data_IF_675159628730
#
_entry.id   IF_675159628730
#
_cell.length_a   1.000
_cell.length_b   1.000
_cell.length_c   1.000
_cell.angle_alpha   90.00
_cell.angle_beta   90.00
_cell.angle_gamma   90.00
#
_symmetry.space_group_name_H-M   'P 1'
#
loop_
_entity.id
_entity.type
_entity.pdbx_description
1 polymer ?
#
# COMPACT_ATOMS: atom_id res chain seq x y z
N UNK A 1 49.31 23.69 63.16
CA UNK A 1 49.46 22.39 62.47
C UNK A 1 48.13 21.66 61.95
N UNK A 2 47.16 21.95 60.70
CA UNK A 2 47.93 22.45 59.13
C UNK A 2 46.80 22.68 58.27
N UNK A 3 46.24 23.65 57.79
CA UNK A 3 45.81 23.96 56.12
C UNK A 3 45.77 22.89 55.82
N UNK A 4 44.55 22.82 54.77
CA UNK A 4 44.47 21.99 53.44
C UNK A 4 42.73 22.69 53.23
N UNK A 5 42.25 23.50 52.57
CA UNK A 5 41.96 23.52 50.85
C UNK A 5 41.76 22.44 50.55
N UNK A 6 40.43 22.55 49.30
CA UNK A 6 40.01 21.32 49.06
C UNK A 6 38.89 22.14 48.28
N UNK A 7 39.20 23.25 47.47
CA UNK A 7 38.70 23.73 45.99
C UNK A 7 37.87 22.87 45.20
N UNK A 8 36.20 22.23 45.25
CA UNK A 8 36.13 21.78 44.87
C UNK A 8 35.56 22.29 43.19
N UNK A 9 36.20 22.52 42.32
CA UNK A 9 35.90 22.87 40.78
C UNK A 9 35.12 22.40 40.26
N UNK A 10 33.76 22.74 40.41
CA UNK A 10 32.33 22.72 39.62
C UNK A 10 32.79 22.63 37.77
N UNK A 11 33.18 22.10 37.50
CA UNK A 11 33.55 21.84 35.76
C UNK A 11 32.24 21.43 35.12
N UNK A 12 31.28 22.39 35.30
CA UNK A 12 29.95 22.37 33.99
C UNK A 12 30.52 22.89 33.02
N UNK A 13 31.14 21.87 31.93
CA UNK A 13 31.59 21.66 30.55
C UNK A 13 29.97 22.29 30.15
N UNK A 14 29.80 23.54 30.20
CA UNK A 14 28.68 23.96 29.06
C UNK A 14 29.49 23.45 27.59
N UNK A 15 28.29 22.78 27.02
CA UNK A 15 28.39 22.12 25.70
C UNK A 15 27.60 23.41 25.14
N UNK A 16 27.69 23.93 24.66
CA UNK A 16 27.13 25.31 24.10
C UNK A 16 27.09 24.67 22.81
N UNK A 17 26.27 23.65 22.40
CA UNK A 17 26.17 23.64 20.65
C UNK A 17 25.51 25.14 19.84
N UNK A 18 26.53 24.48 19.25
CA UNK A 18 26.61 25.31 18.35
C UNK A 18 24.57 26.19 17.47
N UNK A 19 24.43 27.15 18.18
CA UNK A 19 23.36 28.18 17.13
C UNK A 19 23.63 29.19 16.29
N UNK A 20 24.82 29.09 15.44
CA UNK A 20 24.95 29.75 15.13
C UNK A 20 24.54 30.11 13.19
N UNK A 21 23.22 29.43 12.90
CA UNK A 21 22.88 29.69 12.07
C UNK A 21 21.32 29.93 12.04
N UNK A 22 20.88 30.03 12.96
CA UNK A 22 19.39 30.09 13.11
C UNK A 22 18.82 32.12 12.53
N UNK A 23 17.84 32.39 12.30
CA UNK A 23 17.81 33.53 12.08
C UNK A 23 16.46 33.63 12.97
N UNK A 24 16.76 34.93 14.10
CA UNK A 24 15.69 34.96 14.92
C UNK A 24 14.64 35.90 14.51
N UNK A 25 13.07 35.53 15.28
CA UNK A 25 12.11 36.09 14.88
C UNK A 25 11.42 36.51 15.91
N UNK A 26 9.87 37.50 15.69
CA UNK A 26 9.47 38.13 16.42
C UNK A 26 8.27 36.96 16.92
N UNK A 27 8.70 37.30 18.58
CA UNK A 27 8.26 36.20 19.35
C UNK A 27 9.24 35.33 20.24
N UNK A 28 10.68 35.29 19.27
CA UNK A 28 11.37 34.69 20.28
C UNK A 28 12.18 35.52 21.20
N UNK A 29 12.34 34.92 22.41
CA UNK A 29 12.87 34.82 23.51
C UNK A 29 14.57 34.97 23.35
N UNK A 30 15.04 36.02 23.63
CA UNK A 30 16.65 35.85 23.68
C UNK A 30 17.90 36.63 25.11
N UNK A 31 18.33 35.65 25.56
CA UNK A 31 19.50 36.43 26.45
C UNK A 31 20.42 37.38 25.86
N UNK A 32 20.57 38.72 25.85
CA UNK A 32 21.54 39.20 25.53
C UNK A 32 22.46 39.35 26.64
N UNK A 33 23.86 38.88 26.51
CA UNK A 33 24.86 39.17 27.43
C UNK A 33 25.88 39.72 26.60
N UNK A 34 26.37 40.73 28.31
CA UNK A 34 26.87 42.15 27.64
C UNK A 34 28.31 41.84 28.91
N UNK A 35 29.40 41.79 28.61
CA UNK A 35 30.58 41.37 29.71
C UNK A 35 30.93 42.42 30.21
N UNK A 36 31.15 43.76 29.31
CA UNK A 36 31.38 44.64 29.70
C UNK A 36 30.80 45.81 30.17
N UNK A 37 28.87 45.34 30.11
CA UNK A 37 27.77 46.00 31.37
C UNK A 37 27.02 45.05 31.33
N UNK A 38 27.11 44.59 32.92
CA UNK A 38 26.04 43.86 33.01
C UNK A 38 24.68 44.34 33.51
N UNK A 39 24.29 45.31 32.92
CA UNK A 39 23.09 46.04 33.70
C UNK A 39 22.45 45.87 32.30
N UNK A 40 23.41 46.01 31.24
CA UNK A 40 22.22 45.70 29.99
C UNK A 40 21.99 43.78 29.65
N UNK A 41 22.48 42.94 30.49
CA UNK A 41 22.45 41.48 30.64
C UNK A 41 21.04 41.41 30.96
N UNK A 42 20.38 41.11 29.51
CA UNK A 42 18.73 41.08 29.74
C UNK A 42 18.17 39.88 29.01
N UNK A 43 17.07 38.84 29.48
CA UNK A 43 16.44 38.33 28.94
C UNK A 43 15.07 38.56 28.66
N UNK A 44 14.74 38.92 26.96
CA UNK A 44 13.65 39.62 26.68
C UNK A 44 13.09 38.77 25.08
N UNK A 45 12.05 39.41 24.97
CA UNK A 45 11.14 38.89 23.68
C UNK A 45 11.27 40.06 22.49
N UNK A 46 11.69 39.57 21.68
CA UNK A 46 11.57 40.24 20.01
C UNK A 46 9.84 40.90 20.14
N UNK A 47 10.17 41.38 19.74
CA UNK A 47 8.29 41.68 19.37
C UNK A 47 7.73 41.73 17.98
N UNK A 48 6.35 41.25 17.50
CA UNK A 48 6.08 41.03 15.78
C UNK A 48 6.85 42.14 15.15
N UNK A 49 7.73 43.11 15.45
CA UNK A 49 8.12 43.35 14.47
C UNK A 49 8.94 43.56 14.31
N UNK A 50 10.12 42.52 14.86
CA UNK A 50 11.66 42.58 14.93
C UNK A 50 12.31 43.01 16.23
N UNK A 51 11.77 43.91 17.17
CA UNK A 51 12.57 45.09 18.14
C UNK A 51 12.77 44.35 19.41
N UNK A 52 13.78 44.44 19.79
CA UNK A 52 13.89 44.30 21.41
C UNK A 52 14.25 45.76 21.76
N UNK A 53 13.39 45.86 23.03
CA UNK A 53 13.70 47.23 23.60
C UNK A 53 14.47 46.83 24.84
N UNK A 54 15.76 47.59 24.44
CA UNK A 54 16.97 47.37 25.81
C UNK A 54 17.05 48.90 26.44
N UNK A 55 17.32 48.32 27.70
CA UNK A 55 17.39 49.22 28.35
C UNK A 55 18.12 50.61 28.56
N UNK A 56 18.57 51.95 28.49
CA UNK A 56 19.32 53.02 28.54
C UNK A 56 19.56 53.10 26.78
N UNK A 57 19.85 52.21 25.82
CA UNK A 57 20.09 51.95 24.21
C UNK A 57 18.56 52.15 23.57
N UNK A 58 17.61 51.53 23.91
CA UNK A 58 16.18 52.08 23.11
C UNK A 58 16.10 50.75 22.22
N UNK A 59 15.33 51.07 21.34
CA UNK A 59 14.76 49.78 20.66
C UNK A 59 15.79 49.31 19.18
N UNK A 60 15.99 48.14 19.35
CA UNK A 60 16.71 47.48 18.20
C UNK A 60 16.42 46.70 17.28
N UNK A 61 16.66 46.65 16.05
CA UNK A 61 15.95 45.94 15.44
C UNK A 61 17.01 44.26 15.16
N UNK A 62 16.48 43.18 15.90
CA UNK A 62 16.92 41.93 15.84
C UNK A 62 16.51 40.99 14.99
N UNK A 63 15.07 41.35 14.52
CA UNK A 63 14.24 40.23 13.30
C UNK A 63 14.81 40.09 12.25
N UNK A 64 14.91 39.00 11.18
CA UNK A 64 15.61 38.49 10.33
C UNK A 64 17.37 38.87 10.33
N UNK A 65 18.17 38.60 12.04
CA UNK A 65 19.49 38.40 11.77
C UNK A 65 19.62 37.14 12.79
N UNK A 66 20.63 36.53 12.51
CA UNK A 66 21.41 35.50 12.83
C UNK A 66 22.19 35.92 14.66
N UNK A 67 22.21 34.92 15.49
CA UNK A 67 22.91 35.44 16.83
C UNK A 67 23.95 36.05 16.47
N UNK A 68 25.02 36.08 15.65
CA UNK A 68 26.27 36.86 15.24
C UNK A 68 26.16 38.22 14.61
N UNK A 69 25.14 38.44 13.88
CA UNK A 69 24.64 39.50 13.26
C UNK A 69 24.09 40.31 13.93
N UNK A 70 22.96 39.66 15.02
CA UNK A 70 22.38 40.65 15.89
C UNK A 70 23.30 41.09 16.76
N UNK A 71 24.17 40.24 17.65
CA UNK A 71 24.86 41.06 18.22
C UNK A 71 25.89 42.06 17.41
N UNK A 72 26.58 42.36 16.38
CA UNK A 72 27.14 43.40 15.69
C UNK A 72 26.50 44.07 15.80
N UNK A 73 24.83 44.00 15.54
CA UNK A 73 23.84 45.19 15.78
C UNK A 73 23.57 45.69 17.02
N UNK A 74 23.56 44.90 17.99
CA UNK A 74 23.50 45.56 19.34
C UNK A 74 24.62 45.97 19.84
N UNK A 75 26.21 45.91 19.09
CA UNK A 75 27.23 46.93 19.05
C UNK A 75 26.99 48.03 19.01
N UNK A 76 26.69 48.00 17.48
CA UNK A 76 26.34 49.22 16.52
C UNK A 76 25.53 50.46 17.40
N UNK A 77 24.80 49.67 18.06
CA UNK A 77 23.62 50.89 18.70
C UNK A 77 24.12 51.35 19.96
N UNK A 78 24.91 50.72 20.67
CA UNK A 78 25.16 50.35 22.52
C UNK A 78 26.60 51.02 22.43
N UNK A 79 27.21 51.40 20.90
CA UNK A 79 28.55 51.61 21.11
C UNK A 79 29.41 50.82 22.04
N UNK A 80 29.45 49.68 21.88
CA UNK A 80 29.85 48.44 22.97
C UNK A 80 30.77 47.73 21.66
N UNK A 81 31.90 46.88 22.20
CA UNK A 81 33.24 45.90 21.39
C UNK A 81 32.21 44.74 21.39
N UNK A 82 32.78 44.35 20.06
CA UNK A 82 31.68 42.88 19.27
C UNK A 82 32.06 41.64 19.97
N UNK A 83 33.57 41.96 20.78
CA UNK A 83 33.90 41.18 22.39
C UNK A 83 33.28 41.00 23.13
N UNK A 84 32.19 41.70 23.46
CA UNK A 84 31.55 42.18 25.19
C UNK A 84 30.32 41.35 25.13
N UNK A 85 29.47 41.51 23.24
CA UNK A 85 27.99 41.28 24.13
C UNK A 85 28.11 39.48 22.81
N UNK A 86 27.25 39.15 23.75
CA UNK A 86 26.39 37.43 23.31
C UNK A 86 25.11 37.66 23.44
N UNK A 87 24.35 37.26 22.09
CA UNK A 87 22.97 36.82 22.01
C UNK A 87 22.97 35.39 21.87
N UNK A 88 22.13 34.80 22.87
CA UNK A 88 22.02 33.44 23.07
C UNK A 88 20.39 33.47 22.68
N UNK A 89 19.64 32.41 21.75
CA UNK A 89 18.23 32.07 21.94
C UNK A 89 17.85 31.09 23.18
N UNK A 90 17.24 31.55 23.73
CA UNK A 90 16.10 31.20 25.17
C UNK A 90 15.29 29.86 24.50
N UNK A 91 14.80 30.40 23.46
CA UNK A 91 13.21 30.33 23.69
C UNK A 91 12.49 30.44 22.83
N UNK A 92 10.86 30.38 21.95
CA UNK A 92 10.35 31.25 21.83
C UNK A 92 8.79 30.96 22.20
N UNK A 93 8.14 32.24 22.92
CA UNK A 93 7.59 32.69 23.58
C UNK A 93 5.80 32.94 22.70
N UNK A 94 5.39 31.78 21.95
CA UNK A 94 4.08 31.58 21.74
C UNK A 94 3.90 31.41 20.03
N UNK A 95 3.33 30.36 20.35
CA UNK A 95 3.10 29.05 19.14
C UNK A 95 3.49 28.16 18.85
N UNK A 96 3.54 26.95 19.48
CA UNK A 96 3.86 26.04 19.11
C UNK A 96 3.04 24.79 18.74
N UNK A 97 3.68 24.03 18.02
CA UNK A 97 2.19 23.10 17.72
C UNK A 97 2.86 22.11 17.90
N UNK A 98 2.33 20.95 18.96
CA UNK A 98 2.60 19.73 19.60
C UNK A 98 2.60 18.44 18.54
N UNK A 99 3.16 17.51 18.78
CA UNK A 99 3.02 16.12 18.27
C UNK A 99 3.08 15.13 19.08
N UNK A 100 2.33 13.89 19.06
CA UNK A 100 2.51 13.15 19.75
C UNK A 100 2.40 11.40 19.40
N UNK A 101 1.89 10.69 20.13
CA UNK A 101 2.01 9.02 19.51
C UNK A 101 2.94 8.24 18.78
N UNK A 102 2.71 7.39 17.90
CA UNK A 102 3.18 6.11 17.35
C UNK A 102 4.96 7.15 16.25
N UNK A 103 5.65 8.17 17.13
CA UNK A 103 6.22 8.85 16.42
C UNK A 103 8.02 8.33 17.13
N UNK A 104 8.84 8.84 16.33
CA UNK A 104 10.32 8.46 16.74
C UNK A 104 10.54 9.54 18.08
N UNK A 105 10.19 10.65 17.78
CA UNK A 105 10.29 11.53 19.11
C UNK A 105 9.08 12.48 19.44
N UNK A 106 8.91 12.40 20.13
CA UNK A 106 7.42 13.48 20.12
C UNK A 106 8.30 14.56 20.88
N UNK A 107 7.16 15.68 20.91
CA UNK A 107 7.66 17.53 21.18
C UNK A 107 6.95 17.97 20.79
N UNK A 108 7.34 19.36 20.29
CA UNK A 108 6.55 20.97 19.98
C UNK A 108 7.37 21.47 18.38
N UNK A 109 6.84 21.47 17.63
CA UNK A 109 7.37 22.58 16.64
C UNK A 109 6.65 23.73 16.20
N UNK A 110 8.14 24.58 16.30
CA UNK A 110 7.93 26.16 16.34
C UNK A 110 6.93 26.39 15.07
N UNK A 111 5.66 27.01 15.57
CA UNK A 111 4.84 27.63 14.14
C UNK A 111 5.74 28.61 13.53
N UNK A 112 4.99 28.45 11.90
CA UNK A 112 5.03 29.74 11.40
C UNK A 112 3.84 29.64 10.38
N UNK A 113 3.57 31.11 9.63
CA UNK A 113 2.60 31.36 8.53
C UNK A 113 2.90 30.11 7.62
N UNK A 114 1.85 29.20 7.32
CA UNK A 114 2.07 28.08 5.97
C UNK A 114 2.45 27.29 6.60
N UNK A 115 2.48 26.78 7.73
CA UNK A 115 3.37 25.43 8.06
C UNK A 115 1.94 24.52 8.16
N UNK A 116 2.27 23.04 7.27
CA UNK A 116 1.53 21.80 7.31
C UNK A 116 1.63 20.92 7.81
N UNK A 117 0.88 19.89 7.68
CA UNK A 117 1.07 18.58 8.50
C UNK A 117 2.28 18.13 8.17
N UNK A 118 2.61 18.10 6.69
CA UNK A 118 4.40 17.38 6.53
C UNK A 118 4.97 17.51 7.11
N UNK A 119 5.58 19.42 7.74
CA UNK A 119 6.32 19.82 8.19
C UNK A 119 6.45 19.13 9.66
N UNK A 120 5.37 18.87 10.01
CA UNK A 120 5.24 17.88 11.72
C UNK A 120 5.21 16.73 11.66
N UNK A 121 5.23 15.70 10.58
CA UNK A 121 5.51 14.99 10.22
C UNK A 121 6.84 14.18 9.86
N UNK A 122 7.75 15.04 9.14
CA UNK A 122 9.09 15.12 9.39
C UNK A 122 9.87 15.37 10.24
N UNK A 123 9.52 16.36 11.49
CA UNK A 123 9.98 16.60 12.48
C UNK A 123 9.81 15.36 13.38
N UNK A 124 8.25 14.78 13.39
CA UNK A 124 8.09 13.39 14.30
C UNK A 124 8.44 12.35 13.78
N UNK A 125 8.73 12.14 12.87
CA UNK A 125 9.17 11.09 11.81
C UNK A 125 8.40 9.52 12.48
N UNK A 126 6.93 9.43 12.09
CA UNK A 126 6.13 8.32 12.52
C UNK A 126 6.80 7.27 12.44
N UNK A 127 6.37 6.17 13.51
CA UNK A 127 7.06 4.94 13.26
C UNK A 127 6.13 4.15 12.41
N UNK A 128 6.37 2.76 11.84
CA UNK A 128 5.53 2.09 10.99
C UNK A 128 4.55 1.32 11.93
N UNK A 129 4.31 1.42 13.38
CA UNK A 129 3.18 1.69 14.05
C UNK A 129 2.11 2.15 13.92
N UNK A 130 2.74 3.58 13.56
CA UNK A 130 1.75 4.98 13.09
C UNK A 130 0.56 4.11 12.41
N UNK A 131 -0.85 5.11 12.87
CA UNK A 131 -1.65 5.16 11.54
C UNK A 131 -1.98 6.68 10.70
N UNK A 132 -1.44 6.31 9.66
CA UNK A 132 -1.09 7.66 9.11
C UNK A 132 -2.68 7.74 8.51
N UNK A 133 -3.75 6.69 8.42
CA UNK A 133 -4.82 7.38 7.35
C UNK A 133 -5.83 7.70 8.58
N UNK A 134 -5.40 8.03 9.68
CA UNK A 134 -6.41 8.11 11.25
C UNK A 134 -5.01 9.38 11.72
N UNK A 135 -4.58 10.17 11.08
CA UNK A 135 -3.60 11.57 12.05
C UNK A 135 -5.25 12.44 12.51
N UNK A 136 -4.69 12.50 13.79
CA UNK A 136 -5.96 13.60 14.49
C UNK A 136 -4.97 14.93 14.70
N UNK A 137 -5.88 15.71 14.54
CA UNK A 137 -5.33 16.93 14.38
C UNK A 137 -6.57 18.05 15.64
N UNK A 138 -5.94 18.49 16.80
CA UNK A 138 -7.11 18.93 17.74
C UNK A 138 -6.30 20.67 17.44
N UNK A 139 -7.17 21.09 17.49
CA UNK A 139 -7.06 22.73 17.59
C UNK A 139 -6.93 23.76 18.89
N UNK A 140 -6.16 24.42 19.00
CA UNK A 140 -6.29 24.90 20.49
C UNK A 140 -7.81 25.24 21.32
N UNK A 141 -8.83 25.42 20.32
CA UNK A 141 -10.12 25.76 20.57
C UNK A 141 -10.84 23.88 20.51
N UNK A 142 -10.00 23.29 20.39
CA UNK A 142 -11.02 21.45 20.83
C UNK A 142 -11.46 20.92 19.88
N UNK A 143 -11.32 21.51 18.79
CA UNK A 143 -11.61 21.50 16.96
C UNK A 143 -10.91 20.35 16.67
N UNK A 144 -11.79 18.91 16.57
CA UNK A 144 -10.83 17.81 16.02
C UNK A 144 -11.24 17.72 14.84
N UNK A 145 -9.83 17.22 14.19
CA UNK A 145 -9.90 16.65 12.23
C UNK A 145 -9.14 15.75 12.49
N UNK A 146 -9.71 14.60 11.24
CA UNK A 146 -8.84 13.44 11.45
C UNK A 146 -8.18 13.20 9.77
N UNK A 147 -7.55 13.12 9.52
CA UNK A 147 -6.54 13.36 7.98
C UNK A 147 -6.09 12.07 7.51
N UNK A 148 -6.39 11.80 6.75
CA UNK A 148 -5.21 10.55 6.00
C UNK A 148 -4.13 11.11 5.23
N UNK A 149 -2.95 10.76 5.48
CA UNK A 149 -1.81 11.43 5.09
C UNK A 149 -1.02 10.34 4.26
N UNK A 150 -0.77 10.44 3.34
CA UNK A 150 0.02 9.76 2.65
C UNK A 150 1.58 10.13 2.19
N UNK A 151 2.71 9.43 2.70
CA UNK A 151 3.54 9.73 2.56
C UNK A 151 4.25 9.55 1.36
N UNK A 152 4.42 8.99 0.87
CA UNK A 152 4.98 8.52 -0.44
C UNK A 152 3.89 9.09 -1.58
N UNK A 153 2.63 9.68 -1.74
CA UNK A 153 1.95 10.10 -2.89
C UNK A 153 2.25 11.38 -3.57
N UNK A 154 3.08 12.16 -2.70
CA UNK A 154 3.68 13.55 -3.03
C UNK A 154 2.24 14.48 -3.54
N UNK A 155 1.09 14.23 -2.93
CA UNK A 155 0.00 14.99 -3.54
C UNK A 155 -0.46 15.77 -2.71
N UNK A 156 -0.53 17.17 -2.57
CA UNK A 156 -0.63 18.19 -1.73
C UNK A 156 -2.32 17.91 -1.15
N UNK A 157 -2.98 16.71 -1.61
CA UNK A 157 -4.45 17.08 -1.53
C UNK A 157 -4.70 16.78 -0.02
N UNK A 158 -4.13 16.03 0.83
CA UNK A 158 -4.07 15.55 2.39
C UNK A 158 -3.08 16.49 3.21
N UNK A 159 -2.64 17.51 2.98
CA UNK A 159 -2.02 18.23 3.68
C UNK A 159 -2.26 19.74 4.20
N UNK A 160 -3.14 19.70 5.42
CA UNK A 160 -3.70 20.36 5.64
C UNK A 160 -3.05 21.78 6.43
N UNK A 161 -3.09 23.02 6.52
CA UNK A 161 -2.61 23.91 7.12
C UNK A 161 -2.59 24.22 8.55
N UNK A 162 -1.36 24.33 9.24
CA UNK A 162 -1.86 24.14 11.11
C UNK A 162 -1.90 25.51 11.63
N UNK A 163 -2.56 25.69 12.68
CA UNK A 163 -2.77 27.01 13.12
C UNK A 163 -1.63 26.70 14.66
N UNK A 164 -1.47 27.88 15.30
CA UNK A 164 -0.54 28.01 16.70
C UNK A 164 -1.56 27.57 17.37
N UNK A 165 -0.71 26.64 18.05
CA UNK A 165 -1.79 25.59 19.30
C UNK A 165 -2.08 24.63 18.96
N UNK A 166 -1.96 24.24 17.66
CA UNK A 166 -2.73 22.71 16.92
C UNK A 166 -2.00 21.52 18.03
N UNK A 167 -2.49 20.61 18.07
CA UNK A 167 -2.06 19.35 18.66
C UNK A 167 -2.06 18.20 17.57
N UNK A 168 -1.08 17.73 17.11
CA UNK A 168 -1.34 16.49 15.75
C UNK A 168 -1.19 15.06 16.53
N UNK A 169 -1.70 14.11 16.46
CA UNK A 169 -1.93 13.05 17.39
C UNK A 169 -1.66 11.72 16.22
N UNK A 170 -0.18 10.88 16.36
CA UNK A 170 -0.30 10.28 14.92
C UNK A 170 -0.81 8.62 16.51
N UNK A 171 -1.78 8.02 16.40
CA UNK A 171 -2.48 7.25 16.61
C UNK A 171 -1.48 5.96 16.40
N UNK A 172 -1.25 5.10 17.20
CA UNK A 172 -1.02 3.76 16.97
C UNK A 172 -2.05 2.67 16.10
N UNK A 173 -1.51 2.33 15.32
CA UNK A 173 -2.65 1.29 14.23
C UNK A 173 -2.95 0.15 15.09
N UNK A 174 -4.22 0.31 15.85
CA UNK A 174 -4.67 -0.76 16.45
C UNK A 174 -5.16 -2.32 15.64
N UNK A 175 -5.93 -2.00 14.27
CA UNK A 175 -6.02 -2.73 13.50
C UNK A 175 -5.43 -3.79 13.36
N UNK A 176 -5.79 -5.08 12.57
CA UNK A 176 -5.17 -5.87 12.27
C UNK A 176 -4.13 -5.56 10.83
N UNK A 177 -2.92 -5.54 11.48
CA UNK A 177 -1.93 -5.13 10.31
C UNK A 177 -1.59 -5.85 9.14
N UNK A 178 -2.59 -7.14 8.69
CA UNK A 178 -2.56 -7.84 7.97
C UNK A 178 -3.57 -7.18 6.64
N UNK A 179 -2.91 -8.51 5.49
CA UNK A 179 -3.71 -8.50 3.85
C UNK A 179 -4.32 -9.95 4.52
N UNK A 180 -5.49 -10.20 4.60
CA UNK A 180 -6.42 -11.41 4.07
C UNK A 180 -6.04 -11.77 3.08
N UNK A 181 -6.12 -12.79 2.91
CA UNK A 181 -6.26 -13.47 1.08
C UNK A 181 -6.91 -14.68 0.99
N UNK A 182 -7.69 -14.73 0.39
CA UNK A 182 -8.91 -15.73 0.45
C UNK A 182 -9.42 -16.46 -1.24
N UNK A 183 -9.64 -17.65 -1.32
CA UNK A 183 -10.73 -17.93 -2.36
C UNK A 183 -9.61 -18.82 -3.85
N UNK A 184 -9.59 -18.23 -4.75
CA UNK A 184 -8.75 -18.92 -5.60
C UNK A 184 -6.54 -18.87 -5.63
N UNK A 185 -6.48 -19.09 -4.24
CA UNK A 185 -4.94 -18.82 -3.94
C UNK A 185 -4.71 -20.18 -3.66
N UNK A 186 -2.99 -20.31 -3.97
CA UNK A 186 -2.44 -21.41 -3.36
C UNK A 186 -2.45 -21.70 -1.70
N UNK A 187 -2.04 -21.01 -0.94
CA UNK A 187 -2.39 -20.68 0.24
C UNK A 187 -3.41 -19.50 0.68
N UNK A 188 -4.74 -19.96 1.29
CA UNK A 188 -5.16 -19.37 2.10
C UNK A 188 -4.45 -18.78 3.71
N UNK A 189 -4.45 -17.69 3.82
CA UNK A 189 -4.41 -17.16 5.03
C UNK A 189 -3.91 -15.61 4.68
N UNK A 190 -3.54 -14.96 6.10
CA UNK A 190 -2.80 -13.60 6.39
C UNK A 190 -1.35 -13.28 5.97
N UNK A 191 -1.29 -12.10 5.60
CA UNK A 191 -0.21 -11.67 5.47
C UNK A 191 0.24 -10.29 6.08
N UNK A 192 1.54 -10.21 6.61
CA UNK A 192 2.16 -9.10 6.99
C UNK A 192 1.55 -7.99 6.13
N UNK A 193 1.28 -6.44 6.91
CA UNK A 193 1.21 -5.44 5.77
C UNK A 193 2.63 -4.87 5.55
N UNK A 194 3.03 -4.59 4.73
CA UNK A 194 4.52 -3.22 4.59
C UNK A 194 3.86 -2.60 3.39
N UNK A 195 4.19 -1.07 3.84
CA UNK A 195 4.00 -0.01 2.94
C UNK A 195 4.43 -0.05 2.07
N UNK A 196 3.82 0.47 0.72
CA UNK A 196 4.02 0.06 -0.52
C UNK A 196 3.71 -1.47 -0.83
N UNK A 197 3.19 -2.33 -0.33
CA UNK A 197 2.55 -3.74 -0.90
C UNK A 197 1.71 -3.79 -1.86
N UNK A 198 2.29 -4.59 -2.73
CA UNK A 198 1.06 -4.29 -3.61
C UNK A 198 0.11 -5.65 -4.15
N UNK A 199 -0.91 -5.39 -4.88
CA UNK A 199 -2.11 -6.63 -5.04
C UNK A 199 -1.10 -8.30 -5.66
N UNK A 200 -0.29 -7.73 -6.44
CA UNK A 200 0.52 -9.48 -6.81
C UNK A 200 1.33 -9.50 -5.79
N UNK A 201 2.08 -8.77 -4.98
CA UNK A 201 3.07 -8.87 -4.08
C UNK A 201 2.41 -9.85 -2.86
N UNK A 202 1.60 -9.49 -2.76
CA UNK A 202 0.66 -10.34 -1.45
C UNK A 202 -0.13 -11.34 -2.06
N UNK A 203 -0.78 -11.49 -3.10
CA UNK A 203 -0.81 -12.71 -3.53
C UNK A 203 0.41 -13.76 -3.87
N UNK A 204 1.37 -13.13 -4.24
CA UNK A 204 2.75 -14.01 -4.70
C UNK A 204 3.27 -14.42 -3.13
N UNK A 205 2.92 -13.90 -2.18
CA UNK A 205 3.27 -14.33 -0.87
C UNK A 205 2.68 -15.30 -0.37
N UNK A 206 1.48 -15.50 -0.56
CA UNK A 206 0.60 -16.63 -0.78
C UNK A 206 0.42 -17.99 -1.28
N UNK A 207 1.95 -17.64 -1.87
CA UNK A 207 2.10 -18.80 -2.77
C UNK A 207 1.43 -18.72 -4.43
N UNK A 208 0.64 -17.57 -4.82
CA UNK A 208 0.25 -17.08 -6.14
C UNK A 208 -1.16 -18.11 -6.02
N UNK A 209 -2.05 -17.52 -7.30
CA UNK A 209 -3.15 -18.00 -7.88
C UNK A 209 -2.96 -19.79 -8.28
N UNK A 210 -3.82 -20.27 -7.64
CA UNK A 210 -4.24 -21.53 -7.69
C UNK A 210 -4.59 -22.13 -8.99
N UNK A 211 -4.69 -23.06 -9.90
CA UNK A 211 -4.63 -23.99 -11.01
C UNK A 211 -6.25 -23.51 -11.25
N UNK A 212 -7.16 -23.20 -9.86
CA UNK A 212 -8.82 -23.09 -10.16
C UNK A 212 -8.85 -21.55 -9.90
N UNK A 213 -8.08 -20.55 -9.65
CA UNK A 213 -8.69 -19.51 -9.64
C UNK A 213 -8.52 -18.84 -10.90
N UNK A 214 -9.24 -17.70 -10.54
CA UNK A 214 -9.76 -16.91 -11.82
C UNK A 214 -9.15 -15.78 -11.39
N UNK A 215 -7.67 -15.16 -11.99
CA UNK A 215 -6.94 -14.00 -12.23
C UNK A 215 -7.64 -12.79 -12.40
N UNK A 216 -8.57 -12.84 -13.33
CA UNK A 216 -9.55 -11.66 -14.39
C UNK A 216 -10.45 -11.57 -12.93
N UNK A 217 -10.70 -11.99 -12.19
CA UNK A 217 -11.56 -11.63 -10.80
C UNK A 217 -11.14 -11.36 -9.21
N UNK A 218 -10.71 -10.49 -9.17
CA UNK A 218 -9.76 -10.23 -7.77
C UNK A 218 -10.75 -9.01 -7.15
N UNK A 219 -10.91 -9.18 -6.20
CA UNK A 219 -11.88 -8.26 -5.52
C UNK A 219 -11.16 -8.18 -4.10
N UNK A 220 -11.06 -6.56 -3.97
CA UNK A 220 -10.13 -6.00 -2.65
C UNK A 220 -11.80 -5.52 -1.84
N UNK A 221 -11.58 -5.95 -0.52
CA UNK A 221 -12.74 -5.44 0.40
C UNK A 221 -12.15 -4.66 1.37
N UNK A 222 -12.30 -3.49 1.63
CA UNK A 222 -11.66 -2.63 2.24
C UNK A 222 -12.87 -1.93 3.34
N UNK A 223 -11.93 -2.32 4.67
CA UNK A 223 -13.44 -1.55 5.78
C UNK A 223 -14.68 -2.20 5.32
N UNK A 224 -14.71 -3.29 4.77
CA UNK A 224 -15.95 -3.82 4.60
C UNK A 224 -16.79 -3.41 3.38
N UNK A 225 -16.48 -2.63 2.24
CA UNK A 225 -16.63 -2.27 1.19
C UNK A 225 -16.43 -2.75 0.29
N UNK A 226 -16.73 -3.07 -0.94
CA UNK A 226 -16.11 -3.66 -2.00
C UNK A 226 -14.84 -2.43 -3.15
N UNK A 227 -14.11 -2.35 -2.94
CA UNK A 227 -13.70 -1.95 -3.50
C UNK A 227 -13.35 -1.62 -5.24
N UNK A 228 -13.73 -2.97 -5.79
CA UNK A 228 -13.91 -3.22 -7.07
C UNK A 228 -13.59 -4.67 -7.41
N UNK A 229 -13.50 -4.98 -8.67
CA UNK A 229 -12.66 -5.97 -9.36
C UNK A 229 -11.79 -5.62 -10.01
N UNK A 230 -10.41 -6.65 -10.11
CA UNK A 230 -9.14 -6.13 -10.61
C UNK A 230 -8.83 -7.53 -11.65
N UNK A 231 -7.79 -7.33 -12.46
CA UNK A 231 -7.55 -8.45 -13.19
C UNK A 231 -5.82 -8.56 -12.96
N UNK A 232 -5.88 -9.53 -12.06
CA UNK A 232 -3.91 -9.67 -11.51
C UNK A 232 -3.04 -9.34 -12.60
N UNK A 233 -3.06 -9.68 -13.65
CA UNK A 233 -2.14 -9.35 -14.89
C UNK A 233 -2.05 -7.35 -14.79
N UNK A 234 -3.13 -6.95 -15.20
CA UNK A 234 -3.11 -5.67 -15.75
C UNK A 234 -3.16 -4.89 -14.22
N UNK A 235 -3.83 -4.81 -13.18
CA UNK A 235 -3.93 -4.27 -12.10
C UNK A 235 -2.98 -4.73 -11.29
N UNK A 236 -2.01 -5.48 -11.21
CA UNK A 236 -0.78 -6.19 -9.96
C UNK A 236 -0.25 -5.04 -9.05
N UNK A 237 -0.46 -3.90 -9.85
CA UNK A 237 0.77 -2.84 -8.93
C UNK A 237 -0.38 -1.77 -7.88
N UNK A 238 -1.74 -2.58 -7.90
CA UNK A 238 -2.61 -1.63 -6.94
C UNK A 238 -1.89 -2.06 -5.48
N UNK A 239 -2.46 -0.57 -4.64
CA UNK A 239 -1.36 -0.56 -3.64
C UNK A 239 -2.59 -1.11 -2.98
N UNK A 240 -2.53 -1.73 -1.98
CA UNK A 240 -3.49 -2.22 -0.77
C UNK A 240 -3.00 -1.60 0.45
N UNK A 241 -4.15 -1.25 1.05
CA UNK A 241 -4.04 -0.77 2.52
C UNK A 241 -3.87 -2.16 3.82
N UNK A 242 -3.72 -1.30 4.90
CA UNK A 242 -3.53 -1.99 6.58
C UNK A 242 -4.86 -2.73 5.95
N UNK A 243 -5.85 -4.09 6.33
CA UNK A 243 -6.54 -4.83 7.13
C UNK A 243 -7.71 -4.81 5.29
N UNK A 244 -7.44 -4.55 4.71
CA UNK A 244 -7.55 -5.35 2.90
C UNK A 244 -7.70 -6.93 3.17
N UNK A 245 -9.19 -6.99 2.39
CA UNK A 245 -9.02 -8.73 2.35
C UNK A 245 -9.23 -8.74 0.90
N UNK A 246 -8.24 -9.49 -0.08
CA UNK A 246 -8.38 -9.58 -1.35
C UNK A 246 -8.82 -11.12 -1.37
N UNK A 247 -10.16 -11.43 -1.80
CA UNK A 247 -10.39 -12.76 -2.65
C UNK A 247 -10.14 -12.68 -3.78
N UNK A 248 -9.99 -13.85 -4.19
CA UNK A 248 -9.51 -14.42 -5.49
C UNK A 248 -10.35 -15.22 -6.03
N UNK A 249 -11.53 -14.79 -7.09
CA UNK A 249 -12.33 -15.78 -7.58
C UNK A 249 -12.16 -16.96 -8.07
N UNK A 250 -12.99 -17.94 -8.14
CA UNK A 250 -12.62 -19.25 -8.50
C UNK A 250 -13.20 -19.45 -9.80
N UNK A 251 -12.27 -20.01 -10.75
CA UNK A 251 -12.52 -19.85 -12.28
C UNK A 251 -13.74 -21.52 -12.08
N UNK A 252 -15.18 -20.93 -12.23
CA UNK A 252 -16.11 -21.55 -12.23
C UNK A 252 -16.27 -21.85 -13.64
N UNK A 253 -16.13 -22.77 -13.97
CA UNK A 253 -15.94 -23.39 -15.72
C UNK A 253 -15.73 -24.56 -15.47
N UNK A 254 -16.62 -24.96 -14.94
CA UNK A 254 -16.87 -26.64 -15.37
C UNK A 254 -17.87 -27.07 -16.48
N UNK A 255 -16.59 -27.06 -17.40
CA UNK A 255 -16.72 -27.17 -18.87
C UNK A 255 -16.72 -29.01 -18.69
N UNK A 256 -18.26 -29.56 -19.37
CA UNK A 256 -18.36 -30.47 -19.65
C UNK A 256 -18.06 -31.18 -21.20
N UNK A 257 -18.14 -32.45 -21.27
CA UNK A 257 -18.44 -33.08 -22.72
C UNK A 257 -19.61 -33.93 -22.37
N UNK A 258 -20.05 -34.64 -23.61
CA UNK A 258 -21.19 -35.68 -23.42
C UNK A 258 -20.78 -36.73 -24.05
N UNK A 259 -20.39 -38.10 -23.04
CA UNK A 259 -20.39 -39.55 -23.20
C UNK A 259 -21.63 -40.05 -23.77
N UNK A 260 -21.98 -41.11 -24.69
CA UNK A 260 -23.35 -41.43 -24.97
C UNK A 260 -23.21 -42.97 -25.61
N UNK A 261 -23.97 -44.05 -25.62
CA UNK A 261 -23.57 -44.89 -26.93
C UNK A 261 -23.25 -46.77 -25.42
N UNK A 262 -22.89 -47.17 -26.00
CA UNK A 262 -21.77 -48.67 -25.83
C UNK A 262 -21.04 -48.32 -24.02
N UNK A 263 -21.15 -47.31 -23.20
CA UNK A 263 -20.48 -47.21 -21.92
C UNK A 263 -21.54 -47.21 -20.80
N UNK A 264 -20.59 -47.92 -19.26
CA UNK A 264 -21.45 -48.15 -17.96
C UNK A 264 -22.66 -46.99 -17.57
N UNK A 265 -21.60 -45.91 -17.66
CA UNK A 265 -22.26 -44.56 -17.10
C UNK A 265 -22.31 -43.16 -18.10
N UNK A 266 -22.87 -43.32 -19.30
CA UNK A 266 -23.14 -42.22 -20.02
C UNK A 266 -23.65 -40.95 -19.38
N UNK A 267 -23.42 -40.42 -19.94
CA UNK A 267 -23.94 -38.97 -19.20
C UNK A 267 -22.89 -37.38 -19.21
N UNK A 268 -22.84 -36.54 -18.88
CA UNK A 268 -21.64 -35.56 -18.76
C UNK A 268 -20.45 -36.14 -18.09
N UNK A 269 -19.50 -35.40 -18.69
CA UNK A 269 -18.03 -36.09 -17.95
C UNK A 269 -17.07 -34.69 -18.21
N UNK A 270 -16.45 -34.09 -16.76
CA UNK A 270 -15.85 -32.85 -16.47
C UNK A 270 -14.86 -33.25 -16.97
N UNK A 271 -14.77 -32.21 -18.00
CA UNK A 271 -13.49 -31.75 -19.30
C UNK A 271 -12.96 -30.82 -18.58
N UNK A 272 -11.48 -31.46 -19.04
CA UNK A 272 -10.22 -30.97 -18.71
C UNK A 272 -8.92 -30.61 -19.38
N UNK A 273 -8.36 -29.31 -19.72
CA UNK A 273 -7.19 -29.25 -20.92
C UNK A 273 -6.59 -30.75 -20.88
N UNK A 274 -6.18 -30.99 -21.79
CA UNK A 274 -5.67 -32.29 -22.67
C UNK A 274 -6.40 -33.48 -22.38
N UNK A 275 -7.26 -33.71 -21.99
CA UNK A 275 -8.59 -34.66 -21.62
C UNK A 275 -8.56 -35.75 -23.14
N UNK A 276 -8.19 -36.98 -22.61
CA UNK A 276 -8.35 -37.74 -23.75
C UNK A 276 -9.04 -38.43 -24.18
N UNK A 277 -9.60 -39.05 -25.55
CA UNK A 277 -10.98 -40.12 -25.70
C UNK A 277 -11.02 -41.56 -25.12
N UNK A 278 -9.94 -41.88 -24.39
CA UNK A 278 -9.79 -42.98 -23.53
C UNK A 278 -10.25 -42.94 -21.84
N UNK A 279 -9.74 -41.02 -21.91
CA UNK A 279 -10.21 -41.39 -20.42
C UNK A 279 -11.27 -40.79 -20.51
N UNK A 280 -11.78 -40.01 -21.53
CA UNK A 280 -13.23 -39.34 -21.23
C UNK A 280 -14.13 -40.60 -21.47
N UNK A 281 -13.95 -41.56 -22.11
CA UNK A 281 -14.93 -42.92 -22.12
C UNK A 281 -14.71 -43.76 -20.62
N UNK A 282 -13.22 -43.73 -19.88
CA UNK A 282 -13.21 -44.15 -18.60
C UNK A 282 -14.17 -43.67 -17.59
N UNK A 283 -13.86 -42.09 -17.55
CA UNK A 283 -15.18 -41.40 -16.76
C UNK A 283 -16.04 -41.46 -16.85
N UNK A 284 -16.67 -41.66 -17.61
CA UNK A 284 -18.13 -42.43 -18.06
C UNK A 284 -18.21 -43.87 -17.57
N UNK A 285 -17.25 -44.80 -16.85
CA UNK A 285 -17.55 -45.61 -16.68
C UNK A 285 -16.91 -47.29 -17.30
N UNK A 286 -16.42 -46.57 -18.09
CA UNK A 286 -15.61 -47.36 -19.32
C UNK A 286 -16.38 -47.79 -20.29
N UNK A 287 -15.62 -48.70 -21.55
CA UNK A 287 -16.66 -49.23 -22.69
C UNK A 287 -17.71 -50.79 -22.00
N UNK A 288 -18.59 -50.85 -22.21
CA UNK A 288 -19.52 -52.37 -21.87
C UNK A 288 -18.63 -53.40 -22.94
N UNK A 289 -18.90 -54.66 -22.50
CA UNK A 289 -18.72 -55.45 -23.39
C UNK A 289 -19.65 -55.94 -24.59
N UNK A 290 -20.54 -55.22 -25.01
CA UNK A 290 -20.61 -54.90 -26.41
C UNK A 290 -20.60 -53.78 -27.16
N UNK A 291 -19.62 -52.81 -26.92
CA UNK A 291 -18.90 -51.32 -27.29
C UNK A 291 -17.83 -52.24 -28.24
N UNK A 292 -18.10 -50.88 -28.90
CA UNK A 292 -17.03 -50.90 -30.21
C UNK A 292 -16.05 -50.21 -29.50
N UNK A 293 -14.39 -50.52 -29.92
CA UNK A 293 -13.00 -50.37 -29.67
C UNK A 293 -13.02 -49.19 -30.94
N UNK A 294 -13.37 -49.52 -32.06
CA UNK A 294 -13.06 -48.57 -33.14
C UNK A 294 -14.45 -47.97 -33.77
N UNK A 295 -14.41 -47.07 -34.19
CA UNK A 295 -15.53 -46.00 -35.03
C UNK A 295 -16.47 -45.11 -34.08
N UNK A 296 -15.55 -44.83 -32.75
CA UNK A 296 -16.29 -43.37 -31.94
C UNK A 296 -16.15 -42.48 -32.67
N UNK A 297 -17.71 -42.03 -32.52
CA UNK A 297 -17.74 -40.90 -33.22
C UNK A 297 -17.81 -39.49 -32.00
N UNK A 298 -16.92 -38.23 -32.47
CA UNK A 298 -17.02 -37.51 -31.76
C UNK A 298 -17.53 -36.54 -32.95
N UNK A 299 -18.73 -35.81 -32.17
CA UNK A 299 -19.43 -34.24 -32.50
C UNK A 299 -19.27 -33.36 -32.34
N UNK A 300 -18.93 -32.26 -33.19
CA UNK A 300 -18.85 -30.54 -32.10
C UNK A 300 -19.81 -29.79 -32.88
N UNK A 301 -19.91 -29.17 -32.39
CA UNK A 301 -21.15 -27.62 -32.71
C UNK A 301 -20.77 -26.55 -32.24
N UNK A 302 -20.09 -25.72 -33.55
CA UNK A 302 -19.74 -24.59 -33.74
C UNK A 302 -20.00 -23.42 -34.32
N UNK A 303 -21.28 -23.15 -34.04
CA UNK A 303 -21.97 -22.22 -34.44
C UNK A 303 -22.94 -23.13 -35.51
N UNK A 304 -23.32 -23.14 -36.03
CA UNK A 304 -24.30 -23.68 -37.89
C UNK A 304 -23.20 -24.89 -38.40
N UNK A 305 -22.10 -24.97 -37.75
CA UNK A 305 -21.18 -26.24 -38.49
C UNK A 305 -21.25 -27.06 -37.32
N UNK A 306 -21.35 -28.53 -37.95
CA UNK A 306 -21.06 -29.93 -37.56
C UNK A 306 -19.60 -30.33 -38.12
N UNK A 307 -18.98 -30.51 -37.17
CA UNK A 307 -17.79 -31.09 -37.33
C UNK A 307 -17.84 -32.68 -36.68
N UNK A 308 -17.60 -33.57 -37.74
CA UNK A 308 -17.78 -34.30 -37.06
C UNK A 308 -16.55 -35.66 -37.28
N UNK A 309 -15.81 -36.57 -36.62
CA UNK A 309 -14.72 -36.85 -36.95
C UNK A 309 -15.14 -38.71 -35.81
N UNK A 310 -14.41 -39.73 -36.90
CA UNK A 310 -14.19 -41.18 -36.50
C UNK A 310 -12.84 -41.15 -35.63
N UNK A 311 -13.23 -42.24 -34.54
CA UNK A 311 -11.37 -42.21 -33.91
C UNK A 311 -11.79 -43.99 -33.35
N UNK A 312 -10.64 -44.21 -32.80
CA UNK A 312 -10.89 -45.00 -32.53
C UNK A 312 -9.91 -45.11 -30.75
N UNK A 313 -10.53 -45.91 -29.98
CA UNK A 313 -10.53 -45.80 -28.60
C UNK A 313 -9.08 -46.08 -27.94
N UNK A 314 -8.09 -46.34 -29.04
CA UNK A 314 -6.88 -46.61 -28.61
C UNK A 314 -5.51 -45.42 -29.62
N UNK A 315 -6.17 -44.53 -29.84
CA UNK A 315 -5.46 -43.18 -30.31
C UNK A 315 -5.41 -42.41 -28.74
N UNK A 316 -4.55 -42.74 -28.70
CA UNK A 316 -3.90 -41.66 -27.88
C UNK A 316 -3.23 -40.51 -28.03
N UNK A 317 -3.94 -39.25 -28.11
CA UNK A 317 -3.19 -37.68 -28.27
C UNK A 317 -3.29 -37.37 -29.45
N UNK A 318 -3.88 -38.42 -30.71
CA UNK A 318 -3.74 -37.87 -31.96
C UNK A 318 -5.20 -36.88 -31.88
N UNK A 319 -6.08 -36.43 -31.03
CA UNK A 319 -7.09 -35.92 -31.06
C UNK A 319 -7.68 -34.65 -29.98
N UNK A 320 -7.60 -33.56 -29.93
CA UNK A 320 -7.50 -32.63 -28.40
C UNK A 320 -9.33 -32.62 -28.43
N UNK A 321 -10.38 -32.98 -27.33
CA UNK A 321 -11.26 -32.85 -26.87
C UNK A 321 -11.29 -31.34 -26.56
N UNK A 322 -12.63 -30.93 -26.61
CA UNK A 322 -13.07 -29.46 -26.08
C UNK A 322 -14.52 -29.74 -25.64
N UNK A 323 -14.67 -29.18 -25.05
CA UNK A 323 -15.63 -28.83 -24.04
C UNK A 323 -16.66 -28.73 -25.02
N UNK A 324 -18.14 -29.19 -24.48
CA UNK A 324 -19.60 -29.54 -25.24
C UNK A 324 -19.14 -30.80 -26.13
N UNK A 325 -18.04 -31.20 -26.80
CA UNK A 325 -18.08 -32.50 -27.84
C UNK A 325 -18.87 -33.41 -27.55
N UNK A 326 -19.68 -34.33 -28.09
CA UNK A 326 -20.44 -35.34 -28.14
C UNK A 326 -19.52 -35.76 -28.78
N UNK A 327 -19.44 -37.50 -27.72
CA UNK A 327 -18.68 -38.76 -27.81
C UNK A 327 -19.67 -39.68 -27.98
N UNK A 328 -20.14 -40.41 -29.19
CA UNK A 328 -20.81 -41.83 -29.39
C UNK A 328 -19.56 -42.98 -29.63
N UNK A 329 -19.91 -43.93 -28.28
CA UNK A 329 -19.38 -44.89 -28.32
C UNK A 329 -20.39 -45.93 -29.14
N UNK A 330 -20.14 -46.83 -30.27
CA UNK A 330 -21.02 -47.88 -31.15
C UNK A 330 -21.29 -48.78 -30.60
N UNK A 331 -22.20 -50.08 -30.66
CA UNK A 331 -21.77 -50.89 -30.56
C UNK A 331 -21.08 -51.94 -31.38
N UNK A 332 -20.40 -52.92 -31.19
CA UNK A 332 -19.67 -53.70 -31.74
C UNK A 332 -19.84 -54.10 -32.76
N UNK A 333 -21.09 -54.64 -33.11
CA UNK A 333 -21.67 -54.67 -34.55
C UNK A 333 -21.38 -54.14 -35.78
N UNK A 334 -21.68 -52.74 -35.00
CA UNK A 334 -21.76 -51.47 -35.77
C UNK A 334 -20.14 -50.96 -36.31
N UNK A 335 -19.24 -51.27 -35.15
CA UNK A 335 -18.21 -50.72 -34.97
C UNK A 335 -17.32 -51.76 -36.31
N UNK A 336 -17.40 -52.70 -36.94
CA UNK A 336 -16.53 -53.77 -37.67
C UNK A 336 -17.67 -53.21 -39.15
N UNK A 337 -19.11 -52.07 -39.16
CA UNK A 337 -19.25 -51.77 -40.81
C UNK A 337 -18.27 -50.78 -41.11
N UNK A 338 -17.88 -49.52 -40.38
CA UNK A 338 -17.69 -48.32 -40.38
C UNK A 338 -16.19 -48.48 -40.76
N UNK A 339 -15.45 -49.11 -40.71
CA UNK A 339 -13.64 -49.73 -41.28
C UNK A 339 -13.94 -49.44 -42.65
N UNK A 340 -14.92 -49.90 -43.26
CA UNK A 340 -14.97 -50.03 -44.86
C UNK A 340 -15.22 -48.71 -45.32
N UNK A 341 -15.93 -47.77 -44.74
CA UNK A 341 -16.12 -46.34 -45.46
C UNK A 341 -14.94 -45.44 -44.65
N UNK A 342 -14.27 -45.35 -45.76
CA UNK A 342 -13.57 -43.78 -46.12
C UNK A 342 -13.88 -42.39 -45.79
N UNK A 343 -13.73 -41.53 -44.66
CA UNK A 343 -13.88 -40.37 -43.96
C UNK A 343 -14.06 -39.19 -45.21
N UNK A 344 -15.12 -39.57 -45.81
CA UNK A 344 -15.86 -38.62 -47.05
C UNK A 344 -15.36 -36.82 -46.86
N UNK A 345 -14.76 -36.61 -46.59
CA UNK A 345 -14.24 -34.84 -46.74
C UNK A 345 -15.28 -33.74 -47.84
N UNK A 346 -16.28 -34.37 -47.53
CA UNK A 346 -17.61 -33.04 -48.14
C UNK A 346 -18.23 -32.09 -47.40
N UNK A 347 -18.35 -30.96 -47.29
CA UNK A 347 -19.59 -30.34 -46.99
C UNK A 347 -20.71 -30.66 -47.77
N UNK A 348 -21.41 -31.41 -47.18
CA UNK A 348 -23.11 -31.27 -48.07
C UNK A 348 -23.25 -29.89 -48.10
N UNK A 349 -23.63 -29.45 -49.04
CA UNK A 349 -24.39 -28.17 -49.54
C UNK A 349 -25.92 -28.52 -49.27
N UNK A 350 -26.03 -27.73 -48.33
CA UNK A 350 -27.85 -27.38 -48.23
C UNK A 350 -28.27 -26.57 -49.43
N UNK A 351 -29.60 -27.26 -50.11
CA UNK A 351 -30.52 -26.27 -50.85
C UNK A 351 -31.71 -25.97 -49.89
N UNK A 352 -31.95 -24.67 -50.18
CA UNK A 352 -33.13 -24.17 -50.13
C UNK A 352 -34.01 -24.42 -50.12
N UNK A 353 -35.20 -24.21 -49.13
CA UNK A 353 -36.78 -24.83 -49.53
C UNK A 353 -37.22 -24.04 -50.12
N UNK A 354 -38.01 -24.42 -51.22
CA UNK A 354 -39.22 -23.86 -52.55
C UNK A 354 -40.38 -23.29 -51.86
#
# INVERSE_FOLDING_TARGET
MARWVGFLLLLLANLGFAQGNRVLRGGDIIELRVASNPSLCVIRKIDSQGLISLPGVGKVCLGGLNSENAAKEVCRVAGLSASDVEVLFRGSEGRSIRYEGAVKSTGELVFFEGIRLSDVVRAAAPTEAADLDGVIIESELGETSTVTFDPNSGRLSNNPRLRSGDRVIFPRFTGNSTINILGGVNKVGSVNYESGMTLASAIKANGGISPHGNQAEVRIVRRGADVGIFNLDKDGDTPLQRGDTVVVGLTTVRRFLTVVGEVKEGGLVPWKQGLTLKEAVQLAGGPLKEAGITGIRVQRLVGDKRFRRVLDLQLDGAFVLEANDIITVPPKILAKANTNQAPSNEPRRVVPPR
#
